data_IF_892612956077
#
_entry.id   IF_892612956077
#
_cell.length_a   1.000
_cell.length_b   1.000
_cell.length_c   1.000
_cell.angle_alpha   90.00
_cell.angle_beta   90.00
_cell.angle_gamma   90.00
#
_symmetry.space_group_name_H-M   'P 1'
#
loop_
_entity.id
_entity.type
_entity.pdbx_description
1 polymer ?
#
# COMPACT_ATOMS: atom_id res chain seq x y z
N UNK A 1 19.23 15.37 41.71
CA UNK A 1 19.04 14.03 42.25
C UNK A 1 18.35 13.64 41.29
N UNK A 2 17.75 13.44 40.36
CA UNK A 2 16.64 12.46 39.81
C UNK A 2 17.30 10.91 39.56
N UNK A 3 16.61 10.44 40.18
CA UNK A 3 17.05 8.60 40.32
C UNK A 3 15.88 8.39 38.97
N UNK A 4 16.31 8.64 37.59
CA UNK A 4 15.67 7.64 36.88
C UNK A 4 15.46 6.33 37.16
N UNK A 5 14.16 5.46 36.50
CA UNK A 5 13.63 4.27 36.80
C UNK A 5 14.20 3.30 36.32
N UNK A 6 15.21 2.59 37.26
CA UNK A 6 16.49 1.73 37.23
C UNK A 6 15.24 0.69 35.74
N UNK A 7 14.05 0.47 36.05
CA UNK A 7 13.72 -0.38 34.82
C UNK A 7 13.27 0.28 34.09
N UNK A 8 13.40 0.95 33.40
CA UNK A 8 13.30 1.74 31.93
C UNK A 8 14.89 1.41 31.36
N UNK A 9 15.66 1.69 32.34
CA UNK A 9 17.12 1.69 31.84
C UNK A 9 17.58 0.10 31.52
N UNK A 10 16.91 -0.90 32.19
CA UNK A 10 16.86 -2.34 32.04
C UNK A 10 16.25 -2.53 31.12
N UNK A 11 15.03 -1.96 30.73
CA UNK A 11 14.07 -2.44 29.75
C UNK A 11 14.83 -1.79 27.90
N UNK A 12 15.09 -0.33 28.48
CA UNK A 12 16.32 -0.18 26.83
C UNK A 12 17.32 -0.59 26.66
N UNK A 13 18.00 -1.19 27.62
CA UNK A 13 19.19 -1.75 27.74
C UNK A 13 18.81 -3.69 27.24
N UNK A 14 17.54 -4.39 27.62
CA UNK A 14 16.81 -5.10 27.37
C UNK A 14 16.31 -5.24 25.88
N UNK A 15 15.96 -4.31 25.59
CA UNK A 15 16.27 -4.00 24.10
C UNK A 15 16.87 -3.96 22.81
N UNK A 16 18.35 -3.13 23.67
CA UNK A 16 19.40 -3.29 22.81
C UNK A 16 20.18 -4.89 23.18
N UNK A 17 20.06 -5.44 23.55
CA UNK A 17 21.06 -6.33 24.29
C UNK A 17 20.32 -7.88 23.68
N UNK A 18 18.79 -7.84 24.30
CA UNK A 18 18.07 -8.85 23.41
C UNK A 18 17.48 -8.17 21.94
N UNK A 19 18.46 -7.82 21.27
CA UNK A 19 18.24 -6.98 20.23
C UNK A 19 16.52 -7.52 19.29
N UNK A 20 16.28 -6.51 19.11
CA UNK A 20 14.75 -6.51 18.41
C UNK A 20 14.79 -8.12 17.80
N UNK A 21 13.50 -8.62 18.85
CA UNK A 21 13.11 -10.02 18.58
C UNK A 21 12.52 -10.04 17.20
N UNK A 22 13.22 -9.81 15.94
CA UNK A 22 12.79 -9.31 14.75
C UNK A 22 11.87 -10.12 14.55
N UNK A 23 10.58 -9.55 14.72
CA UNK A 23 9.37 -10.34 14.32
C UNK A 23 9.45 -11.22 13.26
N UNK A 24 9.66 -12.64 13.28
CA UNK A 24 10.75 -13.53 12.75
C UNK A 24 9.87 -13.77 11.53
N UNK A 25 10.35 -13.03 10.27
CA UNK A 25 9.43 -12.85 9.03
C UNK A 25 9.16 -14.06 8.82
N UNK A 26 8.10 -14.80 8.83
CA UNK A 26 7.34 -15.95 8.31
C UNK A 26 7.67 -16.12 6.36
N UNK A 27 7.95 -14.50 5.94
CA UNK A 27 8.74 -14.66 4.93
C UNK A 27 9.99 -15.38 4.26
N UNK A 28 9.93 -16.07 3.49
CA UNK A 28 10.55 -16.95 3.28
C UNK A 28 10.81 -16.63 1.76
N UNK A 29 11.62 -15.58 1.74
CA UNK A 29 11.46 -14.46 0.33
C UNK A 29 12.43 -16.12 -0.80
N UNK A 30 13.27 -16.47 -0.40
CA UNK A 30 13.85 -17.38 -1.33
C UNK A 30 12.81 -18.33 -1.86
N UNK A 31 11.45 -18.67 -1.64
CA UNK A 31 10.83 -19.45 -2.17
C UNK A 31 9.46 -18.65 -3.16
N UNK A 32 9.88 -17.67 -3.16
CA UNK A 32 8.86 -16.38 -4.00
C UNK A 32 9.35 -16.11 -5.19
N UNK A 33 8.25 -16.32 -6.04
CA UNK A 33 7.99 -15.95 -7.54
C UNK A 33 9.17 -14.71 -7.30
N UNK A 34 9.86 -13.92 -8.33
CA UNK A 34 10.52 -12.74 -8.77
C UNK A 34 9.74 -11.37 -8.39
N UNK A 35 8.51 -11.21 -9.33
CA UNK A 35 7.31 -10.63 -8.99
C UNK A 35 6.90 -10.00 -7.89
N UNK A 36 6.64 -11.43 -6.73
CA UNK A 36 6.16 -11.24 -5.51
C UNK A 36 7.34 -10.73 -4.80
N UNK A 37 8.04 -11.03 -4.73
CA UNK A 37 9.46 -10.23 -3.85
C UNK A 37 9.47 -9.14 -4.53
N UNK A 38 9.11 -8.31 -5.39
CA UNK A 38 9.58 -6.86 -6.17
C UNK A 38 8.29 -6.59 -5.58
N UNK A 39 7.04 -6.81 -4.72
CA UNK A 39 6.31 -6.50 -4.42
C UNK A 39 6.12 -6.35 -2.95
N UNK A 40 7.04 -7.02 -2.55
CA UNK A 40 7.72 -6.93 -1.14
C UNK A 40 7.95 -5.80 -0.54
N UNK A 41 9.39 -5.38 -2.20
CA UNK A 41 10.28 -4.56 -1.75
C UNK A 41 9.25 -3.10 -1.81
N UNK A 42 8.52 -3.47 -3.12
CA UNK A 42 7.75 -1.88 -2.62
C UNK A 42 7.23 -1.61 -1.58
N UNK A 43 6.17 -2.91 -1.02
CA UNK A 43 5.80 -2.77 0.29
C UNK A 43 6.67 -1.87 1.92
N UNK A 44 8.24 -2.77 1.47
CA UNK A 44 9.27 -2.04 2.56
C UNK A 44 9.22 -0.59 2.06
N UNK A 45 9.51 -0.17 0.88
CA UNK A 45 9.94 1.31 0.21
C UNK A 45 8.75 2.49 0.58
N UNK A 46 7.43 1.45 0.85
CA UNK A 46 6.29 2.67 0.78
C UNK A 46 6.01 2.54 2.25
N UNK A 47 5.83 1.92 3.09
CA UNK A 47 5.17 1.87 4.74
C UNK A 47 6.10 0.68 5.22
N UNK A 48 7.31 1.13 6.41
CA UNK A 48 8.30 0.44 6.73
C UNK A 48 7.37 -0.63 8.07
N UNK A 49 6.56 0.02 8.45
CA UNK A 49 5.80 0.07 9.81
C UNK A 49 4.61 -1.13 9.21
N UNK A 50 3.88 -0.80 8.19
CA UNK A 50 2.81 -1.81 7.60
C UNK A 50 3.65 -2.84 7.20
N UNK A 51 4.61 -2.64 6.20
CA UNK A 51 5.98 -3.85 5.79
C UNK A 51 5.43 -5.16 6.87
N UNK A 52 6.14 -4.15 8.39
CA UNK A 52 6.70 -5.56 9.26
C UNK A 52 5.25 -6.03 10.19
N UNK A 53 4.08 -5.63 10.09
CA UNK A 53 2.95 -6.30 10.24
C UNK A 53 2.65 -7.15 9.51
N UNK A 54 2.55 -6.59 8.15
CA UNK A 54 2.06 -7.59 7.21
C UNK A 54 2.87 -8.66 7.16
N UNK A 55 4.38 -8.62 7.29
CA UNK A 55 5.18 -10.14 7.30
C UNK A 55 4.62 -10.74 8.22
N UNK A 56 4.12 -10.48 9.51
CA UNK A 56 4.11 -11.17 10.09
C UNK A 56 2.60 -12.23 9.88
N UNK A 57 2.04 -11.73 9.14
CA UNK A 57 0.48 -12.65 8.94
C UNK A 57 0.96 -13.75 7.78
N UNK A 58 -0.07 -14.76 8.21
CA UNK A 58 0.03 -16.52 7.45
C UNK A 58 -0.20 -16.34 6.17
N UNK A 59 0.01 -17.38 5.67
CA UNK A 59 -0.20 -17.74 4.56
C UNK A 59 -0.43 -17.09 3.41
N UNK A 60 -1.59 -17.33 2.62
CA UNK A 60 -2.21 -16.37 0.98
C UNK A 60 -2.47 -14.98 1.75
N UNK A 61 -3.35 -14.83 3.22
CA UNK A 61 -3.46 -13.64 3.51
C UNK A 61 -2.36 -12.96 3.57
N UNK A 62 -1.30 -13.31 4.23
CA UNK A 62 -0.13 -11.71 3.76
C UNK A 62 -0.06 -11.68 2.27
N UNK A 63 -0.15 -12.12 1.54
CA UNK A 63 0.07 -12.08 0.14
C UNK A 63 -0.64 -11.35 -0.45
N UNK A 64 -2.38 -11.46 -0.43
CA UNK A 64 -3.35 -10.48 -0.65
C UNK A 64 -3.25 -9.29 -0.06
N UNK A 65 -2.99 -9.47 1.86
CA UNK A 65 -2.53 -7.59 2.52
C UNK A 65 -1.93 -7.09 1.80
N UNK A 66 -0.66 -7.25 1.35
CA UNK A 66 0.91 -6.71 0.59
C UNK A 66 0.39 -6.37 -0.87
N UNK A 67 -0.38 -7.04 -1.34
CA UNK A 67 -0.99 -6.31 -3.35
C UNK A 67 -2.02 -5.65 -2.82
N UNK A 68 -2.84 -5.83 -2.09
CA UNK A 68 -4.14 -4.99 -1.56
C UNK A 68 -3.56 -3.42 -1.03
N UNK A 69 -2.37 -3.30 -0.29
CA UNK A 69 -1.82 -2.34 0.14
C UNK A 69 -1.35 -1.42 -1.22
N UNK A 70 -0.25 -2.18 -1.32
CA UNK A 70 -0.11 -1.91 -3.29
C UNK A 70 -0.97 -1.08 -4.09
N UNK A 71 -2.02 -2.02 -4.26
CA UNK A 71 -3.14 -1.28 -5.54
C UNK A 71 -3.37 -0.19 -4.87
N UNK A 72 -3.83 -0.04 -3.38
CA UNK A 72 -4.48 1.49 -2.60
C UNK A 72 -3.10 2.64 -2.56
N UNK A 73 -1.79 2.02 -2.39
CA UNK A 73 -0.50 2.71 -2.52
C UNK A 73 -0.83 3.77 -3.88
N UNK A 74 -0.84 2.94 -4.62
CA UNK A 74 -1.09 2.93 -6.91
C UNK A 74 -2.37 4.08 -6.65
N UNK A 75 -3.17 4.15 -6.07
CA UNK A 75 -4.32 4.83 -5.95
C UNK A 75 -4.33 6.41 -5.68
N UNK A 76 -3.65 5.97 -4.58
CA UNK A 76 -3.25 7.05 -3.65
C UNK A 76 -2.35 8.15 -3.93
N UNK A 77 -1.56 7.71 -5.14
CA UNK A 77 0.05 8.06 -5.98
C UNK A 77 -0.69 8.69 -6.95
N UNK A 78 -1.82 8.33 -7.29
CA UNK A 78 -2.98 8.94 -8.52
C UNK A 78 -3.67 10.70 -7.82
N UNK A 79 -3.92 9.87 -6.82
CA UNK A 79 -4.75 11.45 -6.32
C UNK A 79 -3.88 12.43 -5.66
N UNK A 80 -2.36 11.86 -5.17
CA UNK A 80 -1.52 13.26 -4.45
C UNK A 80 -1.38 13.83 -5.45
N UNK A 81 -0.68 13.19 -7.18
CA UNK A 81 0.22 13.80 -7.53
C UNK A 81 -0.72 15.28 -8.64
N UNK A 82 -0.41 16.34 -7.79
CA UNK A 82 -0.76 17.76 -8.68
C UNK A 82 -0.65 18.14 -9.80
N UNK A 83 0.73 17.47 -10.43
CA UNK A 83 0.63 17.57 -11.75
C UNK A 83 0.37 16.56 -12.97
N UNK A 84 -0.25 15.93 -12.09
CA UNK A 84 -1.42 14.88 -13.26
C UNK A 84 -2.78 16.39 -13.70
N UNK A 85 -2.94 16.29 -14.77
CA UNK A 85 -4.48 17.01 -15.86
C UNK A 85 -5.54 16.84 -14.78
N UNK A 86 -6.47 17.46 -14.12
CA UNK A 86 -7.98 17.22 -13.49
C UNK A 86 -8.91 15.79 -14.09
N UNK A 87 -9.16 16.46 -15.62
CA UNK A 87 -9.28 15.51 -16.28
C UNK A 87 -9.12 14.37 -16.14
N UNK A 88 -7.77 13.82 -16.25
CA UNK A 88 -6.93 12.62 -16.51
C UNK A 88 -7.24 12.39 -15.37
N UNK A 89 -6.70 12.85 -14.34
CA UNK A 89 -6.87 12.25 -12.66
C UNK A 89 -7.97 11.98 -12.90
N UNK A 90 -9.04 12.26 -12.81
CA UNK A 90 -11.08 12.10 -12.58
C UNK A 90 -11.06 10.37 -13.68
N UNK A 91 -11.02 10.30 -14.65
CA UNK A 91 -10.70 9.07 -15.41
C UNK A 91 -9.98 8.13 -15.04
N UNK A 92 -8.74 8.24 -14.58
CA UNK A 92 -7.82 7.64 -13.80
C UNK A 92 -8.28 6.49 -12.71
N UNK A 93 -8.93 7.65 -11.56
CA UNK A 93 -9.80 7.36 -10.37
C UNK A 93 -10.81 6.06 -10.23
N UNK A 94 -11.88 6.93 -11.21
CA UNK A 94 -13.07 6.06 -11.90
C UNK A 94 -12.32 4.52 -12.43
N UNK A 95 -11.79 4.69 -13.51
CA UNK A 95 -11.33 3.63 -13.51
C UNK A 95 -10.15 2.37 -13.41
N UNK A 96 -9.61 2.97 -11.84
CA UNK A 96 -8.41 2.48 -11.76
C UNK A 96 -8.33 1.20 -11.08
N UNK A 97 -9.74 0.67 -10.77
CA UNK A 97 -10.05 -0.63 -10.74
C UNK A 97 -9.91 -1.69 -11.53
N UNK A 98 -10.11 -1.47 -13.06
CA UNK A 98 -10.35 -2.09 -14.70
C UNK A 98 -8.59 -2.43 -15.09
N UNK A 99 -7.72 -1.26 -14.21
CA UNK A 99 -6.59 -1.59 -14.45
C UNK A 99 -6.20 -2.90 -13.85
N UNK A 100 -6.25 -3.62 -12.75
CA UNK A 100 -5.97 -4.64 -12.07
C UNK A 100 -6.03 -5.63 -12.73
N UNK A 101 -6.90 -5.23 -13.90
CA UNK A 101 -7.03 -6.91 -15.14
C UNK A 101 -6.13 -6.30 -16.40
N UNK A 102 -6.08 -5.19 -17.06
CA UNK A 102 -4.74 -4.72 -18.03
C UNK A 102 -3.71 -5.46 -17.05
N UNK A 103 -2.16 -6.28 -18.33
CA UNK A 103 -1.65 -6.52 -17.52
C UNK A 103 -0.02 -5.94 -18.44
N UNK A 104 -0.60 -4.61 -18.72
CA UNK A 104 0.33 -3.49 -19.81
C UNK A 104 0.42 -2.06 -19.09
N UNK A 105 -0.77 -1.96 -18.19
CA UNK A 105 -1.20 -0.55 -17.51
C UNK A 105 -0.09 -0.47 -16.71
N UNK A 106 0.45 0.90 -16.91
CA UNK A 106 1.52 1.58 -15.79
C UNK A 106 1.51 2.99 -16.36
N UNK A 107 1.90 3.94 -15.26
CA UNK A 107 1.70 5.37 -15.45
C UNK A 107 3.27 5.73 -15.20
N UNK A 108 3.70 6.61 -16.03
CA UNK A 108 5.16 6.88 -16.50
C UNK A 108 5.19 8.71 -16.29
N UNK A 109 4.26 8.97 -16.32
CA UNK A 109 4.02 11.33 -15.33
C UNK A 109 4.35 11.17 -14.53
N UNK A 110 3.83 10.47 -13.28
CA UNK A 110 4.21 10.59 -11.97
C UNK A 110 5.29 11.17 -11.57
N UNK A 111 4.97 12.58 -10.99
CA UNK A 111 6.29 12.80 -9.83
C UNK A 111 6.44 12.72 -8.69
N UNK A 112 5.47 12.48 -8.16
CA UNK A 112 5.10 11.91 -7.14
C UNK A 112 6.30 10.29 -6.38
N UNK A 113 6.74 10.85 -4.87
CA UNK A 113 7.56 10.24 -4.36
C UNK A 113 7.60 8.58 -4.33
N UNK A 114 6.10 7.88 -4.37
CA UNK A 114 5.93 6.32 -4.65
C UNK A 114 5.78 5.89 -5.86
N UNK A 115 5.51 6.83 -6.94
CA UNK A 115 5.71 6.41 -8.32
C UNK A 115 5.83 5.64 -8.99
N UNK A 116 7.26 4.72 -8.09
CA UNK A 116 7.48 3.49 -8.71
C UNK A 116 6.62 2.72 -9.08
N UNK A 117 5.48 2.88 -7.87
CA UNK A 117 4.08 1.56 -8.01
C UNK A 117 2.92 2.29 -8.91
N UNK A 118 3.62 2.90 -9.81
CA UNK A 118 2.40 3.39 -10.78
C UNK A 118 3.45 3.26 -12.27
N UNK A 119 4.82 3.04 -12.47
CA UNK A 119 5.40 2.80 -13.06
C UNK A 119 5.79 0.95 -13.49
N UNK A 120 5.73 0.75 -12.34
CA UNK A 120 6.14 -0.87 -12.35
C UNK A 120 4.66 -1.74 -11.76
N UNK A 121 3.20 -0.71 -12.51
CA UNK A 121 1.96 -1.29 -12.31
C UNK A 121 1.65 -3.10 -12.51
N UNK A 122 2.03 -3.16 -13.48
CA UNK A 122 1.98 -4.38 -14.05
C UNK A 122 2.82 -5.75 -13.56
N UNK A 123 3.57 -5.86 -12.65
CA UNK A 123 4.05 -6.32 -11.63
C UNK A 123 3.02 -6.78 -10.60
N UNK A 124 2.56 -5.70 -9.74
CA UNK A 124 1.47 -5.36 -8.98
C UNK A 124 0.34 -5.95 -9.47
N UNK A 125 -0.15 -5.95 -10.80
CA UNK A 125 -1.06 -6.34 -11.54
C UNK A 125 -1.37 -7.94 -11.64
N UNK A 126 -0.21 -8.55 -11.96
CA UNK A 126 0.35 -9.59 -12.33
C UNK A 126 -0.01 -10.32 -10.91
N UNK A 127 0.76 -9.94 -10.06
CA UNK A 127 0.25 -11.01 -8.63
C UNK A 127 -1.04 -11.01 -7.66
N UNK A 128 -1.81 -9.60 -8.41
CA UNK A 128 -2.80 -9.52 -8.06
C UNK A 128 -3.64 -10.64 -8.73
N UNK A 129 -3.74 -11.11 -9.83
CA UNK A 129 -4.34 -11.79 -10.91
C UNK A 129 -4.12 -13.34 -10.43
N UNK A 130 -3.07 -13.56 -9.60
CA UNK A 130 -2.35 -14.70 -8.71
C UNK A 130 -3.63 -14.84 -7.85
N UNK A 131 -4.03 -13.88 -6.96
CA UNK A 131 -4.83 -14.24 -5.83
C UNK A 131 -6.04 -15.19 -5.98
N UNK A 132 -6.31 -15.58 -4.84
CA UNK A 132 -7.73 -16.40 -4.85
C UNK A 132 -8.74 -15.08 -5.72
N UNK A 133 -9.88 -15.75 -5.74
CA UNK A 133 -11.32 -14.98 -6.42
C UNK A 133 -11.43 -13.95 -5.32
N UNK A 134 -12.19 -14.85 -4.27
CA UNK A 134 -12.60 -13.68 -3.31
C UNK A 134 -11.44 -12.37 -2.98
N UNK A 135 -10.03 -12.94 -2.93
CA UNK A 135 -9.64 -11.86 -2.51
C UNK A 135 -9.12 -10.96 -3.91
N UNK A 136 -9.46 -11.19 -5.16
CA UNK A 136 -10.03 -10.29 -6.23
C UNK A 136 -10.65 -9.86 -6.03
N UNK A 137 -11.80 -9.76 -5.73
CA UNK A 137 -13.37 -9.08 -5.78
C UNK A 137 -13.13 -8.16 -4.97
N UNK A 138 -13.17 -8.61 -3.47
CA UNK A 138 -13.19 -7.53 -2.43
C UNK A 138 -11.83 -6.48 -2.58
N UNK A 139 -10.74 -6.24 -3.39
CA UNK A 139 -9.53 -5.45 -3.90
C UNK A 139 -10.43 -4.65 -4.57
N UNK A 140 -10.84 -5.11 -5.73
CA UNK A 140 -11.44 -4.45 -6.87
C UNK A 140 -12.62 -3.75 -6.49
N UNK A 141 -13.19 -4.06 -5.57
CA UNK A 141 -14.97 -3.34 -4.77
C UNK A 141 -14.45 -2.39 -4.28
N UNK A 142 -13.44 -2.44 -2.97
CA UNK A 142 -12.77 -1.57 -2.44
C UNK A 142 -12.14 -0.38 -3.59
N UNK A 143 -11.13 -0.86 -4.07
CA UNK A 143 -10.91 0.15 -5.26
C UNK A 143 -11.67 0.74 -6.05
N UNK A 144 -12.68 0.09 -6.58
CA UNK A 144 -13.92 0.85 -6.96
C UNK A 144 -14.14 2.19 -6.45
N UNK A 145 -14.33 2.00 -5.15
CA UNK A 145 -14.53 2.53 -4.20
C UNK A 145 -14.77 3.77 -3.67
N UNK A 146 -13.20 3.79 -3.27
CA UNK A 146 -12.15 4.08 -2.82
C UNK A 146 -11.70 5.59 -4.11
N UNK A 147 -11.80 4.75 -5.32
CA UNK A 147 -11.30 5.75 -6.47
C UNK A 147 -12.32 6.67 -6.85
N UNK A 148 -14.12 6.30 -6.91
CA UNK A 148 -15.19 6.70 -6.96
C UNK A 148 -15.04 8.13 -5.63
N UNK A 149 -14.92 7.77 -4.46
CA UNK A 149 -14.86 8.96 -3.66
C UNK A 149 -14.13 9.82 -3.30
N UNK A 150 -12.52 9.33 -3.77
CA UNK A 150 -11.85 10.41 -4.30
C UNK A 150 -11.86 11.53 -5.69
N UNK A 151 -12.21 10.73 -6.30
CA UNK A 151 -12.84 11.88 -7.41
C UNK A 151 -14.03 12.55 -7.12
N UNK A 152 -14.55 12.18 -6.32
CA UNK A 152 -15.68 13.24 -5.59
C UNK A 152 -14.77 14.32 -5.09
N UNK A 153 -14.24 14.13 -4.20
CA UNK A 153 -13.26 14.88 -3.08
C UNK A 153 -12.01 16.01 -4.19
N UNK A 154 -11.51 15.41 -5.23
CA UNK A 154 -10.84 16.35 -5.55
C UNK A 154 -11.36 17.22 -6.81
N UNK A 155 -12.74 16.84 -6.98
CA UNK A 155 -13.55 18.27 -7.74
C UNK A 155 -14.17 19.43 -6.75
N UNK A 156 -14.11 18.99 -5.33
CA UNK A 156 -14.58 19.76 -4.21
C UNK A 156 -13.26 20.67 -3.89
N UNK A 157 -13.47 22.03 -3.90
CA UNK A 157 -12.69 22.93 -3.48
C UNK A 157 -12.51 23.05 -2.26
N UNK A 158 -12.86 22.73 -0.73
CA UNK A 158 -13.07 22.85 -0.01
C UNK A 158 -14.04 21.06 1.09
N UNK A 159 -13.35 21.08 1.99
CA UNK A 159 -14.06 20.16 3.43
C UNK A 159 -14.59 21.23 4.03
N UNK A 160 -16.01 21.00 3.65
CA UNK A 160 -16.84 22.48 4.81
C UNK A 160 -16.92 22.25 5.83
N UNK A 161 -17.53 20.50 5.83
CA UNK A 161 -18.59 20.30 7.51
C UNK A 161 -17.48 19.12 7.83
N UNK A 162 -18.26 18.82 9.48
CA UNK A 162 -17.96 17.96 10.17
C UNK A 162 -18.28 16.48 9.63
N UNK A 163 -19.54 16.35 8.41
CA UNK A 163 -20.09 15.33 7.65
C UNK A 163 -19.42 15.31 6.90
N UNK A 164 -18.84 16.31 5.99
CA UNK A 164 -17.73 15.41 4.92
C UNK A 164 -16.55 15.17 5.28
N UNK A 165 -15.64 15.49 6.49
CA UNK A 165 -14.76 14.73 7.04
C UNK A 165 -14.97 13.36 7.61
N UNK A 166 -16.11 12.55 8.41
CA UNK A 166 -16.85 11.40 8.85
C UNK A 166 -16.78 10.94 7.10
N UNK A 167 -16.98 10.98 6.17
CA UNK A 167 -17.52 9.93 4.91
C UNK A 167 -16.60 9.75 4.14
#
# INVERSE_FOLDING_TARGET
>A
MLAGHPEEIYSLLKFKLGGCETVQAKCHYDQMCPSMRTCYQYLNQTSRSFAAVTQALDGDLRDAVCIFYLVLRALDTVEDDMTIPLDTKLDMLHSFHTYLQDPAWRFMESNEKDKKVLEDFPTISQEFRKLKPLYQEVISDICRRMGAGMAEFVQRSDVDTLADWDK
#
